data_IF_945184425491
#
_entry.id   IF_945184425491
#
_cell.length_a   1.000
_cell.length_b   1.000
_cell.length_c   1.000
_cell.angle_alpha   90.00
_cell.angle_beta   90.00
_cell.angle_gamma   90.00
#
_symmetry.space_group_name_H-M   'P 1'
#
loop_
_entity.id
_entity.type
_entity.pdbx_description
1 polymer ?
#
# COMPACT_ATOMS: atom_id res chain seq x y z
N UNK A 1 -3.45 -5.01 -2.10
CA UNK A 1 -2.38 -3.71 -1.65
C UNK A 1 -2.28 -4.17 0.14
N UNK A 2 -1.26 -4.59 -0.03
CA UNK A 2 -0.22 -5.22 1.26
C UNK A 2 0.70 -3.58 1.97
N UNK A 3 0.77 -3.50 2.86
CA UNK A 3 1.51 -2.19 3.38
C UNK A 3 1.39 -2.67 5.02
N UNK A 4 2.82 -2.35 5.18
CA UNK A 4 3.13 -1.93 6.64
C UNK A 4 2.79 -0.48 7.45
N UNK A 5 2.30 -0.34 8.68
CA UNK A 5 1.93 0.59 9.58
C UNK A 5 3.74 1.59 9.84
N UNK A 6 4.49 1.28 9.88
CA UNK A 6 5.73 1.86 9.75
C UNK A 6 6.75 1.90 8.55
N UNK A 7 5.94 1.82 7.71
CA UNK A 7 7.32 1.65 6.66
C UNK A 7 7.07 2.98 6.39
N UNK A 8 8.71 3.17 6.53
CA UNK A 8 9.55 4.54 7.25
C UNK A 8 10.18 4.79 5.36
N UNK A 9 10.05 4.51 4.35
CA UNK A 9 10.05 4.96 2.88
C UNK A 9 9.24 5.38 2.41
N UNK A 10 7.80 4.68 2.17
CA UNK A 10 7.02 5.06 1.32
C UNK A 10 5.87 4.99 2.69
N UNK A 11 4.60 6.03 2.64
CA UNK A 11 4.14 6.20 3.94
C UNK A 11 2.40 5.48 3.65
N UNK A 12 1.97 4.82 5.16
CA UNK A 12 0.80 4.05 4.85
C UNK A 12 -0.59 4.60 4.33
N UNK A 13 -0.63 5.93 4.88
CA UNK A 13 -1.28 6.76 4.28
C UNK A 13 -1.02 8.03 3.74
N UNK A 14 -1.74 9.18 3.44
CA UNK A 14 -0.67 9.96 2.66
C UNK A 14 0.18 11.14 3.84
N UNK A 15 1.42 11.28 3.26
CA UNK A 15 2.91 11.56 3.76
C UNK A 15 3.85 12.09 2.64
N UNK A 16 4.76 12.81 3.23
CA UNK A 16 5.63 12.88 2.43
C UNK A 16 6.88 11.47 2.38
N UNK A 17 7.61 11.16 1.03
CA UNK A 17 8.02 10.22 0.92
C UNK A 17 9.45 10.48 1.71
N UNK A 18 9.59 9.51 2.68
CA UNK A 18 10.34 9.37 3.85
C UNK A 18 9.97 9.80 5.36
N UNK A 19 9.26 10.64 4.99
CA UNK A 19 8.87 11.21 6.15
C UNK A 19 9.49 12.68 5.87
N UNK A 20 9.82 13.14 5.36
CA UNK A 20 10.92 13.97 4.99
C UNK A 20 10.16 15.54 4.96
N UNK A 21 10.85 16.43 5.62
CA UNK A 21 10.73 18.10 5.71
C UNK A 21 10.35 18.55 4.08
N UNK A 22 9.69 19.71 4.09
CA UNK A 22 9.42 20.74 2.40
C UNK A 22 10.47 21.22 2.25
N UNK A 23 11.42 21.38 3.02
CA UNK A 23 13.05 22.01 2.25
C UNK A 23 14.04 21.31 2.19
N UNK A 24 13.51 19.50 2.28
CA UNK A 24 14.69 18.49 1.90
C UNK A 24 14.71 18.66 0.43
N UNK A 25 15.66 17.96 0.20
CA UNK A 25 15.87 17.59 -1.20
C UNK A 25 15.52 15.91 -1.22
N UNK A 26 14.44 15.87 -2.13
CA UNK A 26 13.43 14.89 -3.04
C UNK A 26 11.88 15.05 -1.98
N UNK A 27 11.70 15.96 -1.58
CA UNK A 27 10.41 16.20 -0.93
C UNK A 27 8.83 16.00 -1.82
N UNK A 28 8.36 14.77 -1.63
CA UNK A 28 7.53 14.47 -2.61
C UNK A 28 6.10 13.77 -1.65
N UNK A 29 5.06 14.82 -2.11
CA UNK A 29 3.81 14.03 -1.14
C UNK A 29 3.25 12.48 -2.13
N UNK A 30 3.23 11.75 -0.94
CA UNK A 30 2.98 10.00 -1.40
C UNK A 30 1.76 10.07 -0.67
N UNK A 31 0.50 9.19 -2.00
CA UNK A 31 -0.57 8.48 -1.78
C UNK A 31 0.46 7.04 -0.83
N UNK A 32 -0.33 6.80 0.46
CA UNK A 32 0.03 5.40 0.72
C UNK A 32 -1.16 4.27 0.69
N UNK A 33 -0.91 2.66 0.35
CA UNK A 33 -2.07 2.04 0.23
C UNK A 33 -3.41 2.68 1.09
N UNK A 34 -3.45 2.73 2.11
CA UNK A 34 -4.63 3.49 2.63
C UNK A 34 -5.40 4.61 2.32
N UNK A 35 -5.00 5.44 2.11
CA UNK A 35 -5.66 6.38 0.89
C UNK A 35 -5.63 5.65 -0.41
N UNK A 36 -5.02 5.13 -0.67
CA UNK A 36 -5.39 4.49 -2.25
C UNK A 36 -7.20 3.86 -1.75
N UNK A 37 -6.61 3.22 -1.01
CA UNK A 37 -7.97 1.67 -0.80
C UNK A 37 -8.81 2.83 -0.39
N UNK A 38 -8.99 4.16 0.60
CA UNK A 38 -10.06 5.16 0.34
C UNK A 38 -10.90 5.39 -0.43
N UNK A 39 -9.88 5.97 -1.67
CA UNK A 39 -10.16 6.28 -2.90
C UNK A 39 -11.21 5.46 -3.90
N UNK A 40 -10.12 3.85 -3.91
CA UNK A 40 -10.77 2.87 -5.05
C UNK A 40 -12.47 2.81 -4.36
N UNK A 41 -12.16 2.71 -3.00
CA UNK A 41 -14.14 2.12 -2.12
C UNK A 41 -14.58 3.85 -2.33
N UNK A 42 -14.72 4.94 -2.84
CA UNK A 42 -15.25 5.58 -3.48
C UNK A 42 -15.49 5.99 -5.14
N UNK A 43 -14.57 5.26 -5.47
CA UNK A 43 -14.95 4.68 -6.86
C UNK A 43 -15.84 3.44 -6.96
N UNK A 44 -15.83 2.51 -6.36
CA UNK A 44 -16.42 1.22 -6.01
C UNK A 44 -15.80 0.23 -6.97
N UNK A 45 -14.34 0.90 -7.12
CA UNK A 45 -13.45 -0.37 -7.64
C UNK A 45 -12.98 -1.55 -6.64
N UNK A 46 -12.77 -2.59 -6.81
CA UNK A 46 -12.79 -3.74 -6.32
C UNK A 46 -11.54 -3.54 -5.47
N UNK A 47 -10.83 -3.49 -4.34
CA UNK A 47 -9.62 -4.00 -3.85
C UNK A 47 -9.66 -4.47 -2.85
N UNK A 48 -8.23 -5.33 -1.73
CA UNK A 48 -8.06 -5.69 -1.03
C UNK A 48 -6.91 -4.53 -0.91
N UNK A 49 -7.03 -4.62 1.23
CA UNK A 49 -5.90 -3.94 1.90
C UNK A 49 -5.60 -4.38 3.27
N UNK A 50 -4.88 -5.12 3.27
CA UNK A 50 -3.71 -5.84 3.80
C UNK A 50 -2.60 -4.84 4.59
N UNK A 51 -3.17 -4.77 6.12
CA UNK A 51 -2.46 -3.61 7.04
C UNK A 51 -1.49 -4.57 8.04
N UNK A 52 -0.47 -4.20 7.80
CA UNK A 52 0.45 -4.81 8.99
C UNK A 52 1.00 -3.96 9.63
N UNK A 53 0.37 -4.20 10.91
CA UNK A 53 0.83 -3.59 12.30
C UNK A 53 1.77 -3.53 12.52
N UNK A 54 2.85 -2.45 13.57
CA UNK A 54 4.38 -2.68 13.67
C UNK A 54 5.11 -2.51 12.61
N UNK A 55 4.94 -3.40 11.60
CA UNK A 55 5.76 -3.75 10.05
C UNK A 55 6.13 -2.50 9.05
N UNK A 56 7.36 -2.54 8.97
CA UNK A 56 8.35 -1.66 7.86
C UNK A 56 7.80 -2.31 6.31
N UNK A 57 9.17 -1.56 5.80
CA UNK A 57 8.92 -1.58 4.38
C UNK A 57 9.04 -3.23 3.98
N UNK A 58 9.75 -4.15 4.63
CA UNK A 58 9.54 -5.20 4.38
C UNK A 58 8.70 -6.14 3.83
N UNK A 59 7.18 -5.70 3.90
CA UNK A 59 5.62 -5.74 3.62
C UNK A 59 5.12 -5.64 2.03
N UNK A 60 6.86 -4.89 1.70
CA UNK A 60 6.73 -4.45 -0.28
C UNK A 60 7.00 -6.02 -0.94
N UNK A 61 7.79 -6.45 -0.01
CA UNK A 61 8.47 -7.85 -1.29
C UNK A 61 7.68 -9.33 -0.53
N UNK A 62 7.28 -9.32 0.76
CA UNK A 62 6.86 -10.58 1.37
C UNK A 62 5.76 -10.79 0.58
N UNK A 63 5.01 -10.47 0.52
CA UNK A 63 3.57 -10.83 0.31
C UNK A 63 3.66 -11.52 -1.48
N UNK A 64 4.68 -11.34 -2.21
CA UNK A 64 4.79 -12.02 -3.39
C UNK A 64 5.11 -13.41 -3.30
N UNK A 65 5.83 -13.92 -2.04
CA UNK A 65 5.99 -15.26 -1.98
C UNK A 65 4.91 -15.76 -0.74
N UNK A 66 4.61 -15.16 0.34
CA UNK A 66 3.89 -15.19 1.16
C UNK A 66 2.52 -15.56 1.13
N UNK A 67 2.17 -14.58 0.10
CA UNK A 67 0.55 -14.18 -0.39
C UNK A 67 0.00 -13.90 -1.16
N UNK A 68 1.21 -15.22 -2.60
CA UNK A 68 0.58 -15.60 -4.02
C UNK A 68 -0.65 -15.84 -4.37
N UNK A 69 -1.11 -16.51 -3.53
CA UNK A 69 -2.52 -17.31 -4.01
C UNK A 69 -3.71 -16.69 -3.32
N UNK A 70 -3.27 -15.29 -2.38
CA UNK A 70 -4.50 -14.36 -2.50
C UNK A 70 -4.28 -13.34 -3.52
N UNK A 71 -3.18 -13.27 -4.16
CA UNK A 71 -3.02 -12.03 -5.34
C UNK A 71 -3.52 -12.73 -6.49
N UNK A 72 -3.11 -14.02 -6.24
CA UNK A 72 -4.13 -14.75 -7.46
C UNK A 72 -5.69 -15.02 -7.72
N UNK A 73 -6.09 -14.75 -6.34
CA UNK A 73 -7.35 -15.06 -5.83
C UNK A 73 -8.21 -14.01 -6.56
N UNK A 74 -7.74 -12.23 -6.10
CA UNK A 74 -8.26 -11.68 -6.14
C UNK A 74 -8.35 -11.35 -8.14
N UNK A 75 -7.21 -11.87 -8.78
CA UNK A 75 -6.83 -11.64 -9.72
C UNK A 75 -8.20 -12.30 -10.78
N UNK A 76 -8.40 -13.55 -10.57
CA UNK A 76 -9.62 -14.42 -10.76
C UNK A 76 -10.97 -14.19 -10.84
N UNK A 77 -11.11 -13.13 -9.76
CA UNK A 77 -12.40 -12.98 -8.81
C UNK A 77 -12.68 -11.79 -9.91
N UNK A 78 -11.90 -10.86 -9.88
CA UNK A 78 -12.20 -9.49 -9.58
C UNK A 78 -11.57 -8.52 -11.33
N UNK A 79 -10.69 -9.24 -11.98
CA UNK A 79 -9.98 -9.25 -13.17
C UNK A 79 -10.03 -10.15 -14.30
N UNK A 80 -10.19 -11.17 -14.27
CA UNK A 80 -10.02 -12.36 -15.60
C UNK A 80 -11.27 -12.62 -15.82
N UNK A 81 -12.55 -12.56 -15.06
CA UNK A 81 -14.13 -12.62 -15.32
C UNK A 81 -13.99 -13.06 -17.06
#
# INVERSE_FOLDING_TARGET
>A
LFHGTCDNLVPYATAPHRHCSEKQAGYLMFNGSYTIAQKLRKLGTPYWLYTYCNASHEIAGLPMTANFDEIIDFCYTFILN
#
